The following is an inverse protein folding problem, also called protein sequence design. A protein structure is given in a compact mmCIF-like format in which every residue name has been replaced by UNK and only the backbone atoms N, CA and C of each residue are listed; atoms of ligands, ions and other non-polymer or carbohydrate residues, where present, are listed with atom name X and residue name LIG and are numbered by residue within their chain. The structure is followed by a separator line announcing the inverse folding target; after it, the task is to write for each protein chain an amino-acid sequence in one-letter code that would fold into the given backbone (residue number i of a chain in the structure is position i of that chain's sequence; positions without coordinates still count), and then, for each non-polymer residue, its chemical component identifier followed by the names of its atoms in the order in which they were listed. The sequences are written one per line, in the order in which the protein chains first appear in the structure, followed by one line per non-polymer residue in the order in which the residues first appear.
data_IF_814923934416
#
_entry.id   IF_814923934416
#
_cell.length_a   1.000
_cell.length_b   1.000
_cell.length_c   1.000
_cell.angle_alpha   90.00
_cell.angle_beta   90.00
_cell.angle_gamma   90.00
#
_symmetry.space_group_name_H-M   'P 1'
#
loop_
_entity.id
_entity.type
_entity.pdbx_description
1 polymer ?
#
# COMPACT_ATOMS: atom_id res chain seq x y z
N UNK A 1 24.33 -20.04 -44.48
CA UNK A 1 24.96 -20.29 -43.32
C UNK A 1 23.83 -19.13 -42.98
N UNK A 2 23.02 -20.27 -42.05
CA UNK A 2 21.97 -19.88 -41.42
C UNK A 2 21.78 -19.69 -40.25
N UNK A 3 22.30 -18.32 -39.42
CA UNK A 3 21.89 -17.91 -38.56
C UNK A 3 20.47 -17.47 -38.50
N UNK A 4 19.72 -17.91 -37.26
CA UNK A 4 19.08 -18.07 -36.13
C UNK A 4 18.94 -18.87 -35.05
N UNK A 5 19.92 -18.31 -34.22
CA UNK A 5 19.68 -19.36 -32.56
C UNK A 5 18.38 -19.42 -32.43
N UNK A 6 18.09 -20.32 -32.14
CA UNK A 6 16.57 -20.38 -31.10
C UNK A 6 17.30 -19.44 -29.94
N UNK A 7 16.87 -18.07 -29.58
CA UNK A 7 17.68 -17.79 -28.70
C UNK A 7 17.19 -18.51 -27.09
N UNK A 8 18.02 -19.32 -26.32
CA UNK A 8 17.24 -20.31 -25.49
C UNK A 8 17.11 -19.05 -24.19
N UNK A 9 15.95 -19.20 -23.92
CA UNK A 9 15.15 -18.56 -22.59
C UNK A 9 15.91 -17.68 -21.69
N UNK A 10 17.29 -17.21 -21.96
CA UNK A 10 18.45 -16.45 -20.56
C UNK A 10 17.67 -15.88 -19.82
N UNK A 11 17.83 -16.09 -18.65
CA UNK A 11 17.40 -15.27 -17.74
C UNK A 11 17.93 -14.07 -17.50
N UNK A 12 17.11 -12.83 -17.69
CA UNK A 12 17.48 -11.33 -17.42
C UNK A 12 18.83 -11.65 -16.12
N UNK A 13 19.76 -10.53 -16.73
CA UNK A 13 20.59 -10.45 -15.70
C UNK A 13 20.42 -9.42 -14.06
N UNK A 14 19.06 -8.67 -14.34
CA UNK A 14 18.51 -8.59 -13.21
C UNK A 14 17.95 -9.22 -12.54
N UNK A 15 17.24 -10.15 -12.87
CA UNK A 15 16.56 -11.79 -12.25
C UNK A 15 17.96 -12.90 -11.81
N UNK A 16 19.37 -12.75 -12.25
CA UNK A 16 20.38 -13.47 -12.10
C UNK A 16 20.69 -12.66 -11.04
N UNK A 17 20.77 -11.22 -10.97
CA UNK A 17 21.24 -10.94 -9.71
C UNK A 17 20.30 -10.65 -8.11
N UNK A 18 19.27 -10.56 -8.99
CA UNK A 18 18.44 -10.16 -7.59
C UNK A 18 16.89 -11.19 -7.50
N UNK A 19 16.86 -12.49 -7.70
CA UNK A 19 15.85 -13.26 -8.32
C UNK A 19 14.88 -13.19 -6.96
N UNK A 20 12.93 -13.04 -7.58
CA UNK A 20 12.01 -12.74 -7.47
C UNK A 20 11.56 -13.04 -5.75
N UNK A 21 12.40 -14.04 -4.80
CA UNK A 21 11.93 -14.08 -3.32
C UNK A 21 12.85 -12.97 -2.55
N UNK A 22 14.20 -12.96 -3.16
CA UNK A 22 15.08 -11.71 -2.77
C UNK A 22 14.23 -10.34 -2.84
N UNK A 23 13.98 -9.92 -3.60
CA UNK A 23 12.91 -8.82 -4.51
C UNK A 23 12.21 -8.95 -3.12
N UNK A 24 10.70 -9.39 -3.16
CA UNK A 24 9.78 -9.48 -2.02
C UNK A 24 10.57 -9.10 -0.39
N UNK A 25 11.27 -10.29 -0.35
CA UNK A 25 12.28 -9.50 1.08
C UNK A 25 12.48 -8.55 1.50
N UNK A 26 13.28 -7.71 0.44
CA UNK A 26 13.78 -6.78 0.42
C UNK A 26 12.87 -5.06 0.45
N UNK A 27 11.27 -5.43 -0.33
CA UNK A 27 10.44 -4.31 -0.56
C UNK A 27 9.88 -4.32 0.94
N UNK A 28 9.94 -5.94 1.73
CA UNK A 28 9.35 -5.85 2.65
C UNK A 28 10.05 -4.92 3.90
N UNK A 29 11.53 -5.42 3.92
CA UNK A 29 12.22 -4.81 5.16
C UNK A 29 12.83 -3.71 4.61
N UNK A 30 12.71 -2.81 3.55
CA UNK A 30 12.70 -1.57 3.39
C UNK A 30 11.37 -1.03 3.90
N UNK A 31 9.85 -1.24 4.10
CA UNK A 31 8.52 -0.59 4.24
C UNK A 31 8.92 -0.89 6.43
N UNK A 32 9.52 -1.77 6.82
CA UNK A 32 10.06 -1.66 8.27
C UNK A 32 10.94 -0.71 8.43
N UNK A 33 11.88 -0.28 7.67
CA UNK A 33 12.83 0.89 7.97
C UNK A 33 11.64 2.22 7.85
N UNK A 34 11.23 1.87 6.78
CA UNK A 34 10.56 3.30 6.51
C UNK A 34 9.48 3.83 7.40
N UNK A 35 8.89 2.68 8.05
CA UNK A 35 7.74 2.98 9.00
C UNK A 35 8.73 3.59 10.25
N UNK A 36 9.85 2.83 10.51
CA UNK A 36 10.88 3.29 11.44
C UNK A 36 11.45 4.61 11.37
N UNK A 37 11.48 5.59 10.40
CA UNK A 37 11.78 6.73 9.58
C UNK A 37 10.71 7.51 9.95
N UNK A 38 9.37 7.20 9.77
CA UNK A 38 7.97 7.79 9.89
C UNK A 38 7.62 8.24 11.67
N UNK A 39 8.05 7.02 12.22
CA UNK A 39 7.94 7.21 13.60
C UNK A 39 9.45 8.12 14.36
N UNK A 40 9.94 8.03 13.83
CA UNK A 40 11.45 9.03 14.28
C UNK A 40 11.20 10.41 13.86
N UNK A 41 10.76 10.63 12.66
CA UNK A 41 10.97 12.20 12.06
C UNK A 41 9.45 12.52 13.28
N UNK A 42 7.99 11.85 12.96
CA UNK A 42 7.02 12.64 13.45
C UNK A 42 7.47 12.91 14.59
N UNK A 43 7.70 11.99 15.59
CA UNK A 43 8.51 11.99 17.13
C UNK A 43 9.21 13.77 17.30
N UNK A 44 10.07 13.69 16.14
CA UNK A 44 11.25 15.10 16.54
C UNK A 44 10.39 16.22 16.05
N UNK A 45 9.68 16.31 15.57
CA UNK A 45 8.27 17.09 15.00
C UNK A 45 7.08 17.16 16.07
N UNK A 46 7.30 16.56 17.26
CA UNK A 46 6.10 16.69 18.48
C UNK A 46 5.19 16.27 18.18
N UNK A 47 4.97 15.04 17.18
CA UNK A 47 3.90 14.48 16.61
C UNK A 47 3.62 12.86 17.29
N UNK A 48 2.67 12.47 17.88
CA UNK A 48 2.77 11.32 19.05
C UNK A 48 2.29 10.25 18.13
N UNK A 49 2.24 9.29 16.91
CA UNK A 49 2.00 8.14 16.51
C UNK A 49 1.29 7.84 17.18
N UNK A 50 2.04 6.56 18.39
CA UNK A 50 1.36 5.74 19.07
C UNK A 50 0.44 6.43 19.92
N UNK A 51 -0.17 7.30 20.32
CA UNK A 51 -1.47 7.77 20.98
C UNK A 51 -2.35 7.50 20.20
N UNK A 52 -1.95 8.39 18.70
CA UNK A 52 -2.96 8.14 17.08
C UNK A 52 -3.76 6.87 17.22
N UNK A 53 -2.77 6.03 17.05
CA UNK A 53 -2.89 4.65 17.00
C UNK A 53 -2.99 3.10 17.67
N UNK A 54 -3.24 4.08 18.57
CA UNK A 54 -3.40 3.34 20.32
C UNK A 54 -2.78 2.38 20.39
N UNK A 55 -1.32 2.93 20.58
CA UNK A 55 -0.52 1.74 20.78
C UNK A 55 0.13 1.97 22.70
N UNK A 56 0.53 1.01 22.93
CA UNK A 56 0.53 0.97 24.43
C UNK A 56 1.73 1.94 25.05
N UNK A 57 1.45 2.65 25.51
CA UNK A 57 2.46 3.63 26.21
C UNK A 57 3.74 3.11 26.77
N UNK A 58 4.81 3.58 26.94
CA UNK A 58 5.86 2.90 27.86
C UNK A 58 5.89 2.93 28.97
N UNK A 59 5.80 1.97 29.81
CA UNK A 59 5.76 1.57 31.29
C UNK A 59 7.30 2.35 32.19
N UNK A 60 7.89 2.38 30.98
CA UNK A 60 9.31 3.06 31.57
C UNK A 60 10.32 4.04 30.94
N UNK A 61 10.68 5.17 31.28
CA UNK A 61 11.72 5.51 30.82
C UNK A 61 12.72 4.84 29.65
N UNK A 62 12.85 4.13 30.16
CA UNK A 62 13.89 3.27 30.06
C UNK A 62 13.93 2.02 29.15
N UNK A 63 12.79 2.10 28.53
CA UNK A 63 11.81 1.17 27.59
C UNK A 63 12.68 1.95 26.34
N UNK A 64 12.93 1.60 25.10
CA UNK A 64 13.60 1.87 23.77
C UNK A 64 12.33 2.58 23.26
N UNK A 65 12.49 3.62 22.80
CA UNK A 65 11.41 4.38 22.02
C UNK A 65 10.61 3.22 21.07
N UNK A 66 9.84 3.76 20.27
CA UNK A 66 9.40 2.96 19.22
C UNK A 66 9.87 2.94 18.16
N UNK A 67 10.16 3.96 17.48
CA UNK A 67 11.37 4.11 16.12
C UNK A 67 12.67 3.16 16.51
N UNK A 68 13.20 3.42 17.85
CA UNK A 68 14.51 2.22 17.79
C UNK A 68 14.05 0.72 18.50
N UNK A 69 13.13 0.61 18.66
CA UNK A 69 11.83 -0.82 18.56
C UNK A 69 12.46 -1.46 17.06
N UNK A 70 11.10 -0.60 16.33
CA UNK A 70 11.32 -0.88 14.63
C UNK A 70 12.70 -0.82 13.89
N UNK A 71 14.03 -0.32 14.45
CA UNK A 71 14.96 0.07 13.66
C UNK A 71 15.76 -1.69 14.07
N UNK A 72 15.57 -1.72 15.40
CA UNK A 72 16.05 -3.03 15.99
C UNK A 72 15.72 -4.37 14.82
N UNK A 73 14.23 -3.88 14.97
CA UNK A 73 13.58 -5.21 14.25
C UNK A 73 14.13 -5.19 12.52
N UNK A 74 14.36 -3.81 11.97
CA UNK A 74 14.60 -3.49 10.66
C UNK A 74 15.70 -4.32 10.60
N UNK A 75 16.82 -4.10 11.69
CA UNK A 75 17.94 -4.46 11.52
C UNK A 75 18.58 -5.87 11.49
N UNK A 76 17.46 -7.05 12.50
CA UNK A 76 17.29 -8.08 12.56
C UNK A 76 16.83 -9.01 11.34
N UNK A 77 16.37 -8.11 10.67
CA UNK A 77 15.97 -8.73 9.13
C UNK A 77 16.36 -8.11 8.19
N UNK A 78 17.25 -7.33 7.88
CA UNK A 78 18.16 -6.99 7.04
C UNK A 78 19.53 -7.99 7.10
N UNK A 79 20.04 -7.63 8.51
CA UNK A 79 21.24 -8.82 8.51
C UNK A 79 21.43 -10.38 8.12
N UNK A 80 20.22 -10.86 8.02
CA UNK A 80 19.84 -12.33 6.91
C UNK A 80 19.40 -12.17 5.87
N UNK A 81 18.94 -10.88 5.30
CA UNK A 81 18.91 -10.78 4.14
C UNK A 81 20.05 -10.29 3.31
N UNK A 82 20.99 -9.58 4.11
CA UNK A 82 22.18 -9.14 3.31
C UNK A 82 23.43 -10.43 3.57
N UNK A 83 23.00 -11.20 4.47
CA UNK A 83 24.04 -12.83 4.55
C UNK A 83 23.69 -13.55 3.42
N UNK A 84 22.05 -13.61 3.61
CA UNK A 84 21.70 -14.75 2.30
C UNK A 84 21.81 -13.91 0.90
N UNK A 85 21.54 -12.92 0.09
CA UNK A 85 22.11 -12.11 -0.54
C UNK A 85 23.41 -12.58 -1.16
N UNK A 86 24.23 -12.20 -0.51
CA UNK A 86 25.63 -12.10 -0.26
C UNK A 86 26.48 -13.81 -0.92
N UNK A 87 25.55 -14.59 0.08
CA UNK A 87 26.01 -16.04 -0.39
C UNK A 87 25.56 -16.31 -1.61
N UNK A 88 24.42 -16.22 -1.88
CA UNK A 88 23.57 -16.16 -3.31
C UNK A 88 24.45 -15.43 -4.50
N UNK A 89 24.86 -14.38 -4.34
CA UNK A 89 26.09 -13.83 -5.58
C UNK A 89 27.41 -14.98 -5.52
N UNK A 90 27.91 -15.09 -4.23
CA UNK A 90 28.99 -15.94 -4.21
C UNK A 90 29.17 -16.84 -4.72
N UNK A 91 27.81 -17.69 -4.58
CA UNK A 91 27.69 -19.60 -5.10
C UNK A 91 27.60 -19.07 -6.62
N UNK A 92 26.53 -18.54 -6.65
CA UNK A 92 25.85 -18.17 -8.32
C UNK A 92 27.09 -17.59 -9.36
N UNK A 93 27.36 -16.60 -8.81
CA UNK A 93 28.40 -15.76 -9.64
C UNK A 93 27.84 -14.78 -11.30
N UNK A 94 26.72 -14.95 -11.01
CA UNK A 94 25.78 -14.70 -11.81
C UNK A 94 25.70 -15.56 -12.64
N UNK A 95 25.77 -16.84 -13.05
CA UNK A 95 25.14 -17.96 -13.43
C UNK A 95 23.90 -18.62 -13.58
N UNK A 96 23.63 -19.01 -14.61
CA UNK A 96 21.52 -18.74 -15.19
C UNK A 96 21.62 -20.75 -14.22
N UNK A 97 22.53 -21.79 -14.03
CA UNK A 97 22.37 -22.89 -13.91
C UNK A 97 22.31 -23.07 -12.40
N UNK A 98 23.45 -22.59 -11.84
CA UNK A 98 23.60 -21.83 -10.80
C UNK A 98 22.67 -21.06 -9.73
N UNK A 99 22.39 -20.32 -10.43
CA UNK A 99 21.24 -19.50 -9.96
C UNK A 99 19.82 -20.38 -9.91
N UNK A 100 19.51 -21.29 -10.82
CA UNK A 100 18.57 -22.31 -10.32
C UNK A 100 18.96 -23.40 -9.65
N UNK A 101 20.16 -24.07 -8.89
CA UNK A 101 20.31 -25.61 -8.40
C UNK A 101 20.64 -24.80 -6.70
N UNK A 102 20.84 -23.29 -6.72
CA UNK A 102 21.38 -22.66 -5.25
C UNK A 102 19.15 -22.22 -4.76
N UNK A 103 18.44 -22.43 -5.71
CA UNK A 103 16.82 -21.58 -5.20
C UNK A 103 16.46 -21.94 -3.86
N UNK A 104 17.10 -22.87 -3.31
CA UNK A 104 16.66 -23.28 -1.83
C UNK A 104 17.32 -21.98 -0.49
N UNK A 105 18.58 -21.16 -1.33
CA UNK A 105 18.77 -20.05 -0.53
C UNK A 105 17.97 -19.02 -0.17
N UNK A 106 17.49 -18.80 -1.52
CA UNK A 106 16.32 -17.37 -1.61
C UNK A 106 15.26 -17.93 -0.88
N UNK A 107 14.82 -18.79 -0.86
CA UNK A 107 13.21 -19.22 -0.46
C UNK A 107 13.59 -19.74 0.94
N UNK A 108 14.28 -20.40 1.78
CA UNK A 108 14.78 -20.42 3.28
C UNK A 108 14.75 -19.22 3.86
N UNK A 109 15.47 -17.91 3.09
CA UNK A 109 15.39 -16.57 3.74
C UNK A 109 14.09 -15.92 3.55
N UNK A 110 13.24 -16.41 2.51
CA UNK A 110 12.01 -15.95 2.56
C UNK A 110 11.18 -16.87 3.23
N UNK A 111 11.19 -17.78 3.73
CA UNK A 111 10.54 -18.38 4.94
C UNK A 111 10.68 -18.15 6.23
N UNK A 112 11.91 -17.58 6.60
CA UNK A 112 12.63 -17.11 7.62
C UNK A 112 11.97 -15.79 8.54
N UNK A 113 12.31 -14.92 7.05
CA UNK A 113 11.19 -13.40 6.85
C UNK A 113 9.21 -13.53 7.38
N UNK A 114 8.85 -14.36 6.77
CA UNK A 114 7.51 -14.96 7.51
C UNK A 114 7.11 -15.16 8.65
N UNK A 115 8.40 -16.75 9.12
CA UNK A 115 8.18 -17.34 10.50
C UNK A 115 8.78 -15.49 11.54
N UNK A 116 9.42 -15.08 10.69
CA UNK A 116 10.05 -14.04 12.00
C UNK A 116 8.80 -12.67 11.80
N UNK A 117 8.04 -12.56 11.00
CA UNK A 117 6.91 -11.91 11.36
C UNK A 117 5.62 -12.51 11.57
N UNK A 118 5.11 -13.98 11.46
CA UNK A 118 4.30 -14.56 12.20
C UNK A 118 4.22 -15.43 13.29
N UNK A 119 5.69 -15.36 14.09
CA UNK A 119 5.76 -15.56 15.68
C UNK A 119 6.47 -14.41 16.15
N UNK A 120 5.57 -14.39 17.51
CA UNK A 120 6.19 -12.91 18.10
C UNK A 120 7.36 -13.94 19.08
N UNK A 121 8.66 -13.66 18.31
CA UNK A 121 9.57 -14.09 19.22
C UNK A 121 10.01 -13.11 20.83
N UNK A 122 10.39 -13.46 21.61
CA UNK A 122 10.66 -12.76 22.68
C UNK A 122 11.78 -11.44 22.36
N UNK A 123 12.44 -11.82 21.74
CA UNK A 123 13.78 -10.89 21.76
C UNK A 123 13.65 -9.87 20.68
N UNK A 124 12.89 -9.83 19.96
CA UNK A 124 12.44 -8.75 18.87
C UNK A 124 11.01 -8.08 19.29
N UNK A 125 10.96 -7.39 20.15
CA UNK A 125 9.02 -6.59 20.32
C UNK A 125 8.11 -7.07 20.00
N UNK A 126 8.24 -7.97 21.18
CA UNK A 126 6.97 -8.97 21.11
C UNK A 126 5.49 -8.57 20.93
N UNK A 127 5.51 -7.20 21.73
CA UNK A 127 3.96 -6.76 21.97
C UNK A 127 3.61 -6.54 20.62
N UNK A 128 4.65 -5.50 19.90
CA UNK A 128 4.21 -4.80 18.58
C UNK A 128 4.32 -6.16 17.68
N UNK A 129 4.59 -7.12 17.75
CA UNK A 129 4.50 -8.38 16.77
C UNK A 129 3.12 -8.48 17.04
N UNK A 130 2.71 -8.87 18.35
CA UNK A 130 1.21 -9.54 18.42
C UNK A 130 0.06 -8.50 17.92
N UNK A 131 0.46 -6.96 18.39
CA UNK A 131 -0.10 -6.15 17.81
C UNK A 131 -0.43 -5.85 16.19
N UNK A 132 0.52 -6.10 15.25
CA UNK A 132 0.58 -6.77 14.42
C UNK A 132 -0.30 -7.36 13.58
N UNK A 133 -0.02 -8.70 14.04
CA UNK A 133 -0.62 -9.91 13.46
C UNK A 133 -2.14 -9.58 14.28
N UNK A 134 -2.25 -9.27 15.21
CA UNK A 134 -3.36 -9.08 15.49
C UNK A 134 -4.45 -7.87 14.81
N UNK A 135 -3.45 -6.71 14.41
CA UNK A 135 -4.25 -5.94 13.67
C UNK A 135 -4.36 -6.81 11.78
N UNK A 136 -3.44 -7.06 11.52
CA UNK A 136 -3.60 -8.12 9.86
C UNK A 136 -4.82 -8.82 10.15
N UNK A 137 -4.98 -9.65 11.20
CA UNK A 137 -5.86 -11.00 11.51
C UNK A 137 -7.39 -9.42 11.38
N UNK A 138 -7.73 -8.75 11.80
CA UNK A 138 -8.80 -8.43 12.39
C UNK A 138 -8.90 -7.43 11.05
N UNK A 139 -8.33 -6.51 9.92
CA UNK A 139 -8.54 -6.16 8.86
C UNK A 139 -8.78 -7.09 7.88
N UNK A 140 -8.09 -8.36 7.59
CA UNK A 140 -8.14 -9.72 6.66
C UNK A 140 -9.39 -10.02 6.85
N UNK A 141 -9.44 -10.82 8.37
CA UNK A 141 -11.21 -11.91 8.70
C UNK A 141 -11.98 -10.86 8.81
N UNK A 142 -12.65 -9.72 9.65
CA UNK A 142 -13.32 -9.13 9.90
C UNK A 142 -13.52 -8.82 11.43
N UNK A 143 -13.95 -7.09 11.57
CA UNK A 143 -14.26 -6.58 12.97
C UNK A 143 -12.74 -5.16 12.33
N UNK A 144 -13.42 -3.87 12.20
CA UNK A 144 -12.59 -2.95 12.19
C UNK A 144 -12.74 -2.07 13.68
N UNK A 145 -11.68 -1.91 14.23
CA UNK A 145 -11.87 -1.23 15.28
C UNK A 145 -12.45 -0.17 15.69
N UNK A 146 -13.28 0.21 16.45
CA UNK A 146 -14.64 1.21 16.50
C UNK A 146 -13.59 2.65 16.59
N UNK A 147 -13.52 3.54 16.55
CA UNK A 147 -12.94 5.01 16.59
C UNK A 147 -12.04 5.30 17.44
N UNK A 148 -12.66 4.50 18.47
CA UNK A 148 -11.65 4.74 20.19
C UNK A 148 -11.13 3.36 20.32
N UNK A 149 -10.67 2.55 19.48
CA UNK A 149 -9.97 1.06 19.38
C UNK A 149 -9.09 0.65 18.84
N UNK A 150 -8.45 2.44 17.79
CA UNK A 150 -7.46 2.46 17.28
C UNK A 150 -7.89 2.11 15.69
N UNK A 151 -8.97 2.13 14.86
CA UNK A 151 -9.27 2.53 13.70
C UNK A 151 -8.28 3.13 13.05
N UNK A 152 -7.85 4.09 13.28
CA UNK A 152 -6.73 5.24 12.02
C UNK A 152 -6.03 4.25 13.05
N UNK A 153 -5.09 3.33 13.00
CA UNK A 153 -4.08 1.87 12.61
C UNK A 153 -4.56 1.04 11.85
N UNK A 154 -5.60 0.50 12.05
CA UNK A 154 -6.58 -0.42 10.63
C UNK A 154 -6.31 -0.19 10.13
N UNK A 155 -6.83 1.14 9.43
CA UNK A 155 -6.62 2.13 8.51
C UNK A 155 -5.79 1.85 7.45
N UNK A 156 -4.37 2.80 8.50
CA UNK A 156 -3.14 2.75 7.90
C UNK A 156 -2.33 1.52 7.52
N UNK A 157 -2.33 0.64 8.14
CA UNK A 157 -2.00 -0.58 7.97
C UNK A 157 -2.77 -1.28 6.71
N UNK A 158 -4.32 -1.06 6.77
CA UNK A 158 -4.82 -1.40 5.07
C UNK A 158 -4.38 -0.38 3.87
N UNK A 159 -4.12 0.46 3.99
CA UNK A 159 -3.69 1.19 3.04
C UNK A 159 -2.25 0.83 2.68
N UNK A 160 -1.50 0.69 3.54
CA UNK A 160 0.03 0.17 3.66
C UNK A 160 -0.50 -1.09 2.89
N UNK A 161 -1.09 -1.79 3.09
CA UNK A 161 -1.09 -3.32 2.13
C UNK A 161 -1.80 -2.83 0.45
N UNK A 162 -2.37 -1.97 0.67
CA UNK A 162 -2.39 -1.52 -0.88
C UNK A 162 -1.76 -1.10 -1.67
N UNK A 163 -0.43 -0.52 -1.41
CA UNK A 163 0.60 -0.24 -2.14
C UNK A 163 1.51 -1.77 -2.24
N UNK A 164 1.25 -2.79 -1.21
CA UNK A 164 2.32 -3.81 -1.10
C UNK A 164 1.31 -4.70 -2.15
N UNK A 165 0.42 -5.10 -2.87
CA UNK A 165 -0.64 -5.70 -3.57
C UNK A 165 0.20 -6.57 -5.14
N UNK A 166 1.02 -5.77 -5.99
CA UNK A 166 2.04 -6.48 -6.23
C UNK A 166 3.40 -7.17 -5.68
N UNK A 167 3.64 -6.41 -4.27
CA UNK A 167 4.16 -7.84 -3.66
C UNK A 167 3.45 -8.94 -3.45
N UNK A 168 2.72 -8.43 -2.40
CA UNK A 168 1.68 -9.59 -2.30
C UNK A 168 1.89 -11.25 -3.61
N UNK A 169 1.18 -10.26 -4.66
CA UNK A 169 1.57 -11.22 -5.98
C UNK A 169 2.71 -11.91 -6.05
N UNK A 170 4.09 -11.26 -6.06
CA UNK A 170 5.05 -11.73 -6.23
C UNK A 170 6.06 -13.34 -5.45
N UNK A 171 4.78 -12.63 -4.03
CA UNK A 171 5.61 -13.24 -2.87
C UNK A 171 4.26 -15.01 -3.39
N UNK A 172 3.63 -14.81 -3.89
CA UNK A 172 2.49 -15.51 -4.59
C UNK A 172 3.12 -16.65 -5.63
N UNK A 173 3.38 -15.89 -7.04
CA UNK A 173 4.35 -16.39 -7.92
C UNK A 173 5.55 -17.35 -7.23
N UNK A 174 6.54 -16.47 -6.27
CA UNK A 174 7.48 -17.17 -5.89
C UNK A 174 6.99 -18.49 -5.43
N UNK A 175 6.19 -18.56 -4.00
CA UNK A 175 5.73 -20.18 -3.62
C UNK A 175 5.43 -20.49 -4.68
N UNK A 176 3.99 -20.29 -5.52
CA UNK A 176 3.85 -20.82 -6.13
C UNK A 176 4.57 -21.89 -7.45
N UNK A 177 5.64 -21.00 -7.74
CA UNK A 177 7.60 -21.69 -8.62
C UNK A 177 7.96 -22.84 -7.78
N UNK A 178 8.24 -22.22 -7.05
CA UNK A 178 8.88 -23.38 -5.49
C UNK A 178 8.20 -24.43 -5.54
N UNK A 179 7.04 -24.54 -5.45
CA UNK A 179 5.78 -26.07 -5.27
C UNK A 179 6.07 -26.54 -6.46
N UNK A 180 6.37 -26.01 -8.00
CA UNK A 180 5.63 -27.00 -8.66
C UNK A 180 6.74 -27.48 -9.36
N UNK A 181 6.72 -28.73 -9.57
CA UNK A 181 7.81 -29.43 -10.06
C UNK A 181 8.33 -28.88 -11.64
N UNK A 182 9.46 -28.72 -12.04
CA UNK A 182 9.92 -28.35 -12.87
C UNK A 182 10.06 -27.06 -13.22
N UNK A 183 9.65 -26.16 -12.19
CA UNK A 183 10.06 -24.45 -12.23
C UNK A 183 10.86 -24.31 -11.18
N UNK A 184 11.57 -23.37 -11.21
CA UNK A 184 12.69 -22.22 -10.21
C UNK A 184 11.72 -21.11 -9.96
N UNK A 185 11.72 -20.71 -8.57
CA UNK A 185 11.27 -19.96 -8.38
C UNK A 185 12.39 -18.45 -8.44
N UNK A 186 13.97 -19.10 -8.80
CA UNK A 186 14.67 -18.25 -9.21
C UNK A 186 15.06 -17.88 -11.08
N UNK A 187 13.91 -18.60 -11.13
CA UNK A 187 13.86 -18.75 -12.76
C UNK A 187 13.04 -17.52 -13.53
N UNK A 188 12.80 -17.24 -14.21
CA UNK A 188 11.86 -16.52 -15.22
C UNK A 188 10.45 -16.20 -14.29
N UNK A 189 9.97 -14.78 -13.72
CA UNK A 189 8.71 -14.99 -13.15
C UNK A 189 7.42 -15.79 -13.88
N UNK A 190 7.03 -16.90 -13.47
CA UNK A 190 5.45 -17.08 -14.07
C UNK A 190 4.19 -16.79 -13.31
N UNK A 191 4.10 -15.54 -13.55
CA UNK A 191 2.67 -14.61 -13.62
C UNK A 191 1.31 -15.53 -13.88
N UNK A 192 1.34 -17.04 -14.88
CA UNK A 192 0.09 -17.46 -14.63
C UNK A 192 0.55 -19.08 -13.48
N UNK A 193 1.49 -18.76 -13.15
CA UNK A 193 1.39 -19.89 -11.67
C UNK A 193 -0.12 -19.93 -10.94
N UNK A 194 -0.49 -21.25 -11.09
CA UNK A 194 -1.73 -20.86 -10.48
C UNK A 194 -3.34 -20.62 -11.05
N UNK A 195 -2.76 -20.76 -12.31
CA UNK A 195 -3.80 -20.19 -13.19
C UNK A 195 -3.96 -18.75 -13.74
N UNK A 196 -4.60 -18.68 -14.48
CA UNK A 196 -4.88 -16.88 -14.94
C UNK A 196 -5.47 -15.80 -13.71
N UNK A 197 -6.07 -16.36 -12.93
CA UNK A 197 -6.98 -15.53 -12.10
C UNK A 197 -6.39 -15.20 -10.51
N UNK A 198 -5.78 -16.32 -10.36
CA UNK A 198 -5.07 -16.16 -8.77
C UNK A 198 -3.97 -16.05 -8.43
N UNK A 199 -3.29 -15.09 -9.11
CA UNK A 199 -2.10 -13.96 -9.25
C UNK A 199 -3.46 -12.29 -9.06
N UNK A 200 -4.35 -12.17 -10.01
CA UNK A 200 -4.81 -10.90 -10.09
C UNK A 200 -5.73 -11.33 -8.35
N UNK A 201 -6.40 -12.17 -8.40
CA UNK A 201 -7.29 -12.37 -7.31
C UNK A 201 -6.63 -12.18 -5.59
N UNK A 202 -4.84 -12.50 -6.01
CA UNK A 202 -4.03 -12.15 -4.70
C UNK A 202 -3.63 -10.84 -4.85
N UNK A 203 -3.93 -9.95 -5.93
CA UNK A 203 -3.51 -8.50 -5.95
C UNK A 203 -4.55 -8.16 -5.62
N UNK A 204 -5.60 -8.70 -5.74
CA UNK A 204 -7.32 -7.66 -5.14
C UNK A 204 -7.61 -7.89 -3.64
N UNK A 205 -6.56 -8.49 -3.05
CA UNK A 205 -7.14 -8.77 -1.56
C UNK A 205 -6.65 -7.48 -1.18
N UNK A 206 -6.06 -6.75 -1.10
CA UNK A 206 -6.11 -5.53 -0.25
C UNK A 206 -7.25 -4.60 -0.53
N UNK A 207 -7.42 -4.27 -2.27
CA UNK A 207 -8.52 -3.61 -2.41
C UNK A 207 -9.61 -4.07 -1.84
N UNK A 208 -10.06 -5.25 -1.84
CA UNK A 208 -11.43 -6.23 -1.02
C UNK A 208 -11.21 -5.65 0.53
N UNK A 209 -10.55 -5.90 0.93
CA UNK A 209 -10.30 -5.83 2.39
C UNK A 209 -10.34 -3.93 3.01
N UNK A 210 -9.98 -3.29 2.07
CA UNK A 210 -10.65 -1.95 2.48
C UNK A 210 -11.86 -1.57 1.82
N UNK A 211 -12.74 -2.41 0.38
CA UNK A 211 -13.47 -1.82 0.32
C UNK A 211 -14.70 -2.52 1.83
N UNK A 212 -14.35 -3.40 1.80
CA UNK A 212 -15.04 -4.02 3.18
C UNK A 212 -14.87 -3.13 4.28
N UNK A 213 -13.72 -2.92 4.45
CA UNK A 213 -14.11 -1.76 5.80
C UNK A 213 -14.83 -0.85 5.31
N UNK A 214 -14.90 0.15 4.38
CA UNK A 214 -15.43 1.41 4.09
C UNK A 214 -17.21 0.75 3.58
N UNK A 215 -17.28 -0.33 3.96
CA UNK A 215 -19.02 -0.92 3.67
C UNK A 215 -19.40 -1.13 4.82
N UNK A 216 -18.42 -1.38 5.89
CA UNK A 216 -18.92 -1.79 6.97
C UNK A 216 -19.14 -0.64 8.08
N UNK A 217 -18.36 0.90 7.88
CA UNK A 217 -18.35 1.91 8.56
C UNK A 217 -19.39 2.48 8.27
N UNK A 218 -19.97 2.53 6.59
CA UNK A 218 -21.40 3.19 6.13
C UNK A 218 -21.97 2.71 6.99
N UNK A 219 -22.40 1.00 6.93
CA UNK A 219 -23.56 -0.03 7.58
C UNK A 219 -23.68 0.71 9.40
N UNK A 220 -22.47 0.94 9.99
CA UNK A 220 -21.96 1.51 11.10
C UNK A 220 -23.27 2.84 11.53
N UNK A 221 -22.27 3.61 10.57
CA UNK A 221 -23.20 5.37 10.53
C UNK A 221 -24.76 5.25 9.86
N UNK A 222 -25.03 4.41 9.64
CA UNK A 222 -26.31 4.43 9.27
C UNK A 222 -26.98 3.77 10.01
N UNK A 223 -26.59 2.54 10.87
CA UNK A 223 -27.02 2.06 12.00
C UNK A 223 -27.63 3.19 13.61
N UNK A 224 -26.53 4.06 13.42
CA UNK A 224 -26.02 4.65 14.34
C UNK A 224 -27.09 5.66 14.29
N UNK A 225 -27.62 6.69 13.12
CA UNK A 225 -28.37 7.41 12.87
C UNK A 225 -30.05 6.74 12.95
N UNK A 226 -30.26 5.68 12.40
CA UNK A 226 -31.66 5.14 12.95
C UNK A 226 -31.87 4.73 13.98
N UNK A 227 -30.60 4.38 14.89
CA UNK A 227 -31.09 4.40 16.45
C UNK A 227 -31.20 5.69 17.10
N UNK A 228 -30.92 6.97 16.47
CA UNK A 228 -30.94 8.11 17.08
C UNK A 228 -31.88 8.71 16.71
N UNK A 229 -32.37 8.85 15.37
CA UNK A 229 -33.61 9.09 14.64
C UNK A 229 -32.83 10.40 14.18
N UNK A 230 -31.47 10.70 14.27
CA UNK A 230 -31.13 12.09 13.55
C UNK A 230 -30.10 11.80 12.77
N UNK A 231 -29.13 12.87 12.39
CA UNK A 231 -27.87 12.53 11.58
C UNK A 231 -27.13 12.76 12.35
N UNK A 232 -26.39 11.86 12.96
CA UNK A 232 -25.20 12.27 13.44
C UNK A 232 -23.41 13.26 13.25
N UNK A 233 -22.77 13.22 13.80
CA UNK A 233 -21.55 13.94 13.44
C UNK A 233 -20.88 13.28 12.30
N UNK A 234 -20.94 12.59 12.29
CA UNK A 234 -20.56 11.69 10.82
C UNK A 234 -21.02 11.85 9.53
N UNK A 235 -22.64 12.21 9.55
CA UNK A 235 -23.41 12.96 8.69
C UNK A 235 -24.06 11.47 8.50
N UNK A 236 -24.56 11.11 6.96
CA UNK A 236 -25.44 9.74 6.61
C UNK A 236 -24.48 9.01 6.08
N UNK A 237 -23.27 9.28 6.58
CA UNK A 237 -22.47 8.00 5.78
C UNK A 237 -21.81 8.44 4.65
N UNK A 238 -22.32 9.53 3.60
CA UNK A 238 -21.25 9.36 2.20
C UNK A 238 -20.11 9.05 1.86
N UNK A 239 -18.93 9.63 2.74
CA UNK A 239 -18.35 9.26 2.48
C UNK A 239 -17.18 8.26 2.85
N UNK A 240 -17.95 7.64 3.79
CA UNK A 240 -17.22 5.73 3.41
C UNK A 240 -18.00 4.94 2.35
N UNK A 241 -19.07 5.78 1.40
CA UNK A 241 -19.36 4.59 0.06
C UNK A 241 -18.31 5.80 -0.74
N UNK A 242 -18.40 6.60 -0.72
CA UNK A 242 -17.17 7.49 -2.02
C UNK A 242 -15.88 6.83 -1.55
N UNK A 243 -15.45 6.89 -0.42
CA UNK A 243 -14.28 5.55 -0.16
C UNK A 243 -14.21 4.06 -0.44
N UNK A 244 -15.21 3.42 -0.33
CA UNK A 244 -16.12 2.07 -0.80
C UNK A 244 -15.74 2.13 -2.37
N UNK A 245 -15.72 3.07 -3.02
CA UNK A 245 -16.29 3.48 -4.70
C UNK A 245 -14.65 3.32 -4.89
N UNK A 246 -13.79 4.40 -4.28
CA UNK A 246 -12.56 4.60 -4.53
C UNK A 246 -11.89 3.12 -4.38
N UNK A 247 -11.56 2.46 -3.36
CA UNK A 247 -11.04 1.08 -3.64
C UNK A 247 -11.80 0.00 -5.10
N UNK A 248 -13.20 -0.02 -5.13
CA UNK A 248 -14.06 -0.64 -6.27
C UNK A 248 -13.26 -0.59 -7.48
N UNK A 249 -12.42 0.65 -8.10
CA UNK A 249 -12.14 1.32 -8.86
C UNK A 249 -10.82 0.34 -9.62
N UNK A 250 -10.56 0.04 -8.31
CA UNK A 250 -9.19 -1.06 -8.58
C UNK A 250 -9.30 -2.52 -9.29
N UNK A 251 -10.70 -3.18 -9.23
CA UNK A 251 -10.74 -3.93 -9.59
C UNK A 251 -11.34 -4.13 -11.10
N UNK A 252 -11.80 -3.46 -11.63
CA UNK A 252 -11.50 -3.33 -13.25
C UNK A 252 -10.58 -3.08 -13.82
N UNK A 253 -9.62 -2.83 -13.22
CA UNK A 253 -7.99 -2.75 -13.85
C UNK A 253 -7.20 -3.99 -13.25
N UNK A 254 -7.46 -4.46 -12.72
CA UNK A 254 -6.65 -5.95 -12.17
C UNK A 254 -7.47 -6.95 -12.71
N UNK A 255 -8.88 -7.35 -13.23
CA UNK A 255 -9.75 -8.13 -14.59
C UNK A 255 -8.98 -8.00 -16.00
N UNK A 256 -9.14 -6.26 -16.22
CA UNK A 256 -8.83 -6.34 -17.36
C UNK A 256 -7.25 -6.71 -17.45
N UNK A 257 -6.66 -6.51 -17.06
CA UNK A 257 -4.85 -7.18 -16.82
C UNK A 257 -4.86 -8.24 -17.30
N UNK A 258 -5.87 -8.87 -16.03
CA UNK A 258 -5.57 -10.64 -16.36
C UNK A 258 -6.46 -11.27 -17.78
N UNK A 259 -7.57 -10.70 -18.20
CA UNK A 259 -8.24 -10.85 -19.62
C UNK A 259 -7.08 -10.36 -20.63
N UNK A 260 -6.23 -9.25 -20.78
CA UNK A 260 -5.36 -8.46 -21.93
C UNK A 260 -4.84 -10.30 -21.64
N UNK A 261 -3.43 -10.45 -20.41
CA UNK A 261 -2.58 -11.39 -20.54
C UNK A 261 -3.09 -12.84 -21.37
N UNK A 262 -4.57 -13.60 -20.98
CA UNK A 262 -4.88 -14.34 -21.35
C UNK A 262 -5.74 -14.37 -23.02
N UNK A 263 -5.75 -13.21 -23.69
CA UNK A 263 -6.67 -12.92 -24.47
C UNK A 263 -6.80 -13.66 -25.40
N UNK A 264 -8.20 -14.01 -25.69
CA UNK A 264 -8.41 -14.99 -26.71
C UNK A 264 -9.96 -14.48 -27.74
N UNK A 265 -9.33 -13.86 -28.60
CA UNK A 265 -10.46 -13.35 -29.88
C UNK A 265 -11.23 -14.41 -29.88
N UNK A 266 -11.78 -15.81 -29.61
CA UNK A 266 -12.75 -16.54 -29.98
C UNK A 266 -13.85 -16.54 -28.35
N UNK A 267 -12.86 -15.80 -27.34
CA UNK A 267 -13.69 -15.96 -26.16
C UNK A 267 -14.11 -14.52 -25.69
N UNK A 268 -13.28 -13.83 -26.09
CA UNK A 268 -13.62 -12.01 -25.93
C UNK A 268 -14.12 -11.31 -27.00
N UNK A 269 -15.34 -11.27 -26.90
CA UNK A 269 -16.02 -10.21 -28.23
C UNK A 269 -15.73 -8.91 -28.07
N UNK A 270 -14.52 -7.93 -27.98
CA UNK A 270 -13.29 -7.11 -28.07
C UNK A 270 -12.37 -7.27 -28.75
N UNK A 271 -11.75 -6.28 -29.59
CA UNK A 271 -10.71 -6.49 -30.58
C UNK A 271 -9.48 -6.31 -28.80
N UNK A 272 -8.31 -6.65 -29.01
CA UNK A 272 -7.37 -6.24 -28.02
C UNK A 272 -6.74 -4.90 -27.85
N UNK A 273 -6.66 -4.13 -28.88
CA UNK A 273 -7.19 -2.66 -29.07
C UNK A 273 -8.34 -2.12 -27.95
N UNK A 274 -9.29 -2.59 -27.87
CA UNK A 274 -10.74 -1.91 -27.42
C UNK A 274 -10.66 -2.35 -25.63
N UNK A 275 -10.00 -3.71 -25.53
CA UNK A 275 -9.70 -4.00 -23.89
C UNK A 275 -8.65 -3.67 -23.66
N UNK A 276 -7.99 -2.99 -24.38
CA UNK A 276 -6.77 -2.06 -23.43
C UNK A 276 -6.65 -0.72 -23.16
N UNK A 277 -7.85 0.03 -24.61
CA UNK A 277 -8.24 1.29 -24.20
C UNK A 277 -9.51 1.35 -23.30
N UNK A 278 -10.67 -0.22 -22.75
CA UNK A 278 -11.12 -0.15 -21.70
C UNK A 278 -10.15 -0.23 -19.82
N UNK A 279 -9.14 -1.09 -20.40
CA UNK A 279 -8.44 -1.17 -18.88
C UNK A 279 -7.76 0.29 -18.74
N UNK A 280 -6.98 1.47 -19.67
CA UNK A 280 -6.68 2.45 -19.65
C UNK A 280 -7.95 3.43 -18.97
N UNK A 281 -8.99 3.51 -19.58
CA UNK A 281 -9.84 3.97 -18.29
C UNK A 281 -10.00 3.83 -17.19
N UNK A 282 -9.98 2.57 -17.10
CA UNK A 282 -10.23 2.43 -15.82
C UNK A 282 -8.89 2.20 -14.71
N UNK A 283 -7.96 2.33 -15.70
CA UNK A 283 -6.53 3.05 -15.22
C UNK A 283 -6.44 4.61 -14.93
N UNK A 284 -7.06 5.67 -15.47
CA UNK A 284 -7.05 6.70 -15.32
C UNK A 284 -8.14 6.87 -14.01
N UNK A 285 -9.45 6.64 -14.19
CA UNK A 285 -10.18 6.53 -13.12
C UNK A 285 -9.73 6.15 -11.64
N UNK A 286 -9.25 5.35 -11.26
CA UNK A 286 -8.64 4.91 -10.41
C UNK A 286 -7.19 5.31 -10.00
N UNK A 287 -6.53 6.35 -10.63
CA UNK A 287 -5.47 7.07 -10.63
C UNK A 287 -5.94 8.57 -10.24
N UNK A 288 -6.78 8.85 -11.11
CA UNK A 288 -7.42 10.29 -10.81
C UNK A 288 -8.11 10.60 -9.46
N UNK A 289 -9.24 9.05 -8.94
CA UNK A 289 -9.95 9.35 -7.99
C UNK A 289 -8.93 8.93 -6.67
N UNK A 290 -8.31 8.09 -6.67
CA UNK A 290 -7.48 8.09 -5.77
C UNK A 290 -6.39 8.97 -5.48
N UNK A 291 -5.90 9.97 -6.64
CA UNK A 291 -5.21 11.60 -6.39
C UNK A 291 -6.15 12.29 -5.53
N UNK A 292 -7.34 12.19 -6.21
CA UNK A 292 -8.22 13.33 -5.56
C UNK A 292 -8.39 13.06 -3.99
N UNK A 293 -8.20 11.94 -3.89
CA UNK A 293 -8.78 11.25 -2.07
C UNK A 293 -7.58 11.44 -1.46
N UNK A 294 -6.26 11.12 -2.08
CA UNK A 294 -4.91 11.88 -1.16
C UNK A 294 -5.18 12.84 -0.59
N UNK A 295 -5.00 14.14 -1.76
CA UNK A 295 -5.59 15.36 -1.15
C UNK A 295 -6.26 15.53 -0.73
N UNK A 296 -7.84 15.69 -0.55
CA UNK A 296 -8.58 16.14 -0.64
C UNK A 296 -8.83 15.53 0.82
N UNK A 297 -8.55 14.66 0.95
CA UNK A 297 -9.60 13.42 2.17
C UNK A 297 -8.22 13.02 3.28
N UNK A 298 -7.22 12.36 2.75
CA UNK A 298 -6.47 12.15 3.68
C UNK A 298 -5.92 13.31 4.19
N UNK A 299 -4.95 14.05 3.29
CA UNK A 299 -4.57 15.17 3.80
C UNK A 299 -5.28 16.50 3.81
N UNK A 300 -6.34 16.69 3.58
CA UNK A 300 -7.27 17.56 4.46
C UNK A 300 -6.66 18.71 3.71
N UNK A 301 -6.27 18.75 2.08
CA UNK A 301 -5.68 20.07 1.91
C UNK A 301 -7.22 20.55 0.83
N UNK A 302 -7.42 21.94 0.92
CA UNK A 302 -8.25 22.40 0.12
C UNK A 302 -8.04 22.83 -1.42
N UNK A 303 -6.87 22.04 -1.86
CA UNK A 303 -7.07 22.46 -3.57
C UNK A 303 -8.15 21.71 -4.79
N UNK A 304 -8.94 20.88 -4.21
CA UNK A 304 -10.30 20.84 -4.58
C UNK A 304 -11.23 21.53 -3.65
N UNK A 305 -11.40 22.28 -3.09
CA UNK A 305 -12.67 22.62 -2.35
C UNK A 305 -12.94 23.71 -3.02
N UNK A 306 -14.14 24.48 -2.50
CA UNK A 306 -14.55 25.99 -2.97
C UNK A 306 -13.49 27.16 -3.61
N UNK A 307 -13.71 28.16 -4.20
CA UNK A 307 -13.03 28.86 -4.70
C UNK A 307 -12.49 29.84 -3.44
N UNK A 308 -13.60 30.00 -2.33
CA UNK A 308 -13.31 30.73 -1.17
C UNK A 308 -12.17 30.22 -0.14
N UNK A 309 -12.47 28.84 -0.14
CA UNK A 309 -11.36 28.03 0.80
C UNK A 309 -9.85 28.01 -0.01
N UNK A 310 -10.04 27.74 -0.95
CA UNK A 310 -8.61 27.57 -1.85
C UNK A 310 -7.75 28.25 -1.61
N UNK A 311 -8.78 29.62 -1.71
CA UNK A 311 -8.12 31.18 -2.15
C UNK A 311 -7.66 31.66 -0.79
N UNK A 312 -8.45 31.56 0.76
CA UNK A 312 -8.51 31.80 1.60
C UNK A 312 -6.99 32.76 1.87
N UNK A 313 -6.87 33.47 2.31
CA UNK A 313 -5.80 34.42 2.70
C UNK A 313 -4.94 34.08 4.08
N UNK A 314 -5.45 33.40 4.82
CA UNK A 314 -5.07 32.51 5.90
C UNK A 314 -3.91 31.92 5.66
N UNK A 315 -4.36 31.03 4.84
CA UNK A 315 -2.79 30.41 4.51
C UNK A 315 -2.70 30.11 2.86
N UNK A 316 -1.89 28.99 2.82
CA UNK A 316 -1.09 29.35 1.18
C UNK A 316 -2.25 28.48 0.39
N UNK A 317 -2.14 28.90 -1.02
CA UNK A 317 -3.36 28.04 -2.03
C UNK A 317 -3.10 27.08 -2.05
N UNK A 318 -4.71 26.17 -1.61
CA UNK A 318 -5.36 24.95 -1.45
C UNK A 318 -4.72 24.32 -0.51
N UNK A 319 -3.75 24.96 0.09
CA UNK A 319 -3.28 24.19 1.21
C UNK A 319 -4.00 24.26 2.72
N UNK A 320 -4.27 23.41 4.19
CA UNK A 320 -5.00 23.46 5.42
C UNK A 320 -4.26 24.54 6.01
N UNK A 321 -5.20 25.36 6.99
CA UNK A 321 -4.34 26.88 8.04
C UNK A 321 -3.49 25.65 8.76
N UNK A 322 -3.78 24.53 9.65
CA UNK A 322 -3.05 23.99 10.49
C UNK A 322 -2.01 22.96 9.87
N UNK A 323 -0.73 23.43 9.81
CA UNK A 323 0.65 22.71 9.63
C UNK A 323 1.94 22.47 11.04
N UNK A 324 2.05 21.47 10.33
CA UNK A 324 3.46 21.17 11.65
C UNK A 324 4.70 21.12 11.02
N UNK A 325 4.53 20.37 9.34
CA UNK A 325 5.72 20.87 8.48
C UNK A 325 5.81 22.17 8.44
N UNK A 326 6.97 23.05 8.32
CA UNK A 326 6.81 24.96 8.48
C UNK A 326 7.22 25.21 6.54
N UNK A 327 7.93 24.16 5.99
CA UNK A 327 8.02 24.10 4.41
C UNK A 327 6.98 23.92 3.57
N UNK A 328 6.31 25.22 3.20
CA UNK A 328 5.25 25.29 2.21
C UNK A 328 4.98 24.15 1.39
N UNK A 329 6.40 24.45 0.80
CA UNK A 329 6.58 23.91 -0.54
C UNK A 329 6.70 22.25 -0.78
N UNK A 330 6.79 21.54 0.37
CA UNK A 330 7.25 20.19 0.87
C UNK A 330 5.51 19.65 0.35
N UNK A 331 4.66 20.08 0.55
CA UNK A 331 2.96 19.68 0.67
C UNK A 331 2.86 19.39 -1.20
N UNK A 332 3.21 20.84 -1.95
CA UNK A 332 3.03 21.00 -3.18
C UNK A 332 4.10 20.13 -4.13
N UNK A 333 5.31 19.65 -3.23
CA UNK A 333 6.33 18.84 -3.83
C UNK A 333 5.27 17.09 -3.22
N UNK A 334 5.04 17.18 -2.63
CA UNK A 334 4.18 15.35 -2.14
C UNK A 334 3.05 15.89 -3.37
N UNK A 335 1.77 16.25 -3.60
CA UNK A 335 1.22 16.12 -4.29
C UNK A 335 1.56 16.20 -5.54
N UNK A 336 2.90 16.87 -6.37
CA UNK A 336 3.29 16.64 -7.12
C UNK A 336 3.78 15.45 -7.82
N UNK A 337 4.84 14.87 -6.11
CA UNK A 337 5.12 13.51 -6.69
C UNK A 337 3.78 12.06 -6.25
N UNK A 338 2.52 12.22 -5.73
CA UNK A 338 1.58 11.59 -5.39
C UNK A 338 1.44 10.90 -6.88
N UNK A 339 1.09 12.25 -7.59
CA UNK A 339 0.21 12.52 -8.98
C UNK A 339 1.07 11.57 -10.02
N UNK A 340 2.44 11.85 -9.79
CA UNK A 340 3.18 11.25 -10.67
C UNK A 340 3.34 9.92 -10.58
N UNK A 341 3.71 9.11 -9.49
CA UNK A 341 4.00 8.17 -8.98
C UNK A 341 2.64 7.19 -8.63
N UNK A 342 1.19 7.57 -8.76
CA UNK A 342 0.20 7.28 -8.88
C UNK A 342 -0.20 6.50 -10.35
N UNK A 343 0.18 7.41 -11.84
CA UNK A 343 0.19 7.60 -12.92
C UNK A 343 1.39 5.94 -13.25
N UNK A 344 2.19 5.69 -12.30
CA UNK A 344 3.04 4.17 -12.17
C UNK A 344 2.56 3.28 -11.67
N UNK A 345 1.66 3.34 -10.65
CA UNK A 345 0.80 2.46 -10.39
C UNK A 345 0.00 1.51 -11.70
N UNK A 346 -0.54 2.14 -12.45
CA UNK A 346 -1.12 1.34 -13.41
C UNK A 346 -0.03 1.22 -14.92
N UNK A 347 0.81 1.41 -14.94
CA UNK A 347 1.80 0.88 -15.73
C UNK A 347 2.32 -0.31 -15.54
N UNK A 348 2.37 -1.08 -14.24
CA UNK A 348 2.59 -2.12 -13.83
C UNK A 348 1.83 -3.25 -13.97
N UNK A 349 0.82 -2.97 -14.31
CA UNK A 349 -0.16 -3.91 -14.55
C UNK A 349 -0.85 -4.10 -16.04
N UNK A 350 -0.12 -3.37 -17.04
CA UNK A 350 -0.16 -3.32 -18.27
C UNK A 350 0.82 -4.40 -18.77
N UNK A 351 -0.11 -5.46 -19.31
CA UNK A 351 0.22 -6.80 -20.24
C UNK A 351 1.47 -6.37 -21.82
N UNK A 352 0.87 -5.09 -22.07
CA UNK A 352 2.06 -4.56 -23.15
C UNK A 352 3.04 -4.42 -22.97
N UNK A 353 3.16 -3.73 -21.52
CA UNK A 353 4.69 -3.56 -20.81
C UNK A 353 5.53 -4.66 -20.66
N UNK A 354 5.11 -5.98 -20.81
CA UNK A 354 5.70 -7.08 -20.25
C UNK A 354 6.57 -7.74 -21.81
N UNK A 355 6.20 -6.95 -22.40
CA UNK A 355 6.60 -7.25 -24.02
C UNK A 355 7.90 -6.00 -24.63
N UNK A 356 7.38 -4.53 -23.62
CA UNK A 356 8.38 -3.50 -23.99
C UNK A 356 9.54 -3.37 -22.71
N UNK A 357 9.12 -4.28 -21.63
CA UNK A 357 10.43 -3.51 -20.43
C UNK A 357 10.85 -4.95 -20.42
N UNK A 358 11.76 -5.55 -21.40
CA UNK A 358 12.62 -6.95 -21.28
C UNK A 358 13.51 -6.59 -19.45
N UNK A 359 13.18 -5.82 -18.60
CA UNK A 359 13.33 -5.74 -17.24
C UNK A 359 12.51 -5.81 -16.12
N UNK A 360 12.86 -6.91 -15.54
CA UNK A 360 12.36 -7.10 -14.39
C UNK A 360 12.27 -6.45 -12.97
N UNK A 361 13.84 -5.63 -13.69
CA UNK A 361 14.29 -3.69 -12.76
C UNK A 361 13.61 -3.45 -12.73
N UNK A 362 12.71 -2.95 -14.29
CA UNK A 362 11.94 -1.96 -14.08
C UNK A 362 10.33 -2.35 -12.84
N UNK A 363 10.09 -3.70 -13.17
CA UNK A 363 8.64 -4.11 -12.42
C UNK A 363 9.37 -4.15 -11.08
N UNK A 364 10.29 -4.01 -10.40
CA UNK A 364 10.64 -3.83 -8.91
C UNK A 364 10.58 -2.59 -8.51
N UNK A 365 11.64 -2.19 -9.61
CA UNK A 365 11.58 -0.14 -9.42
C UNK A 365 10.35 0.22 -9.15
N UNK A 366 9.16 0.05 -10.12
CA UNK A 366 7.73 0.38 -10.02
C UNK A 366 6.97 0.00 -8.24
N UNK A 367 7.46 -1.40 -7.79
CA UNK A 367 7.02 -1.38 -6.61
C UNK A 367 7.65 -0.97 -5.49
N UNK A 368 8.97 -0.66 -5.71
CA UNK A 368 9.65 0.27 -4.20
C UNK A 368 9.24 1.61 -4.61
N UNK A 369 8.68 2.14 -5.70
CA UNK A 369 8.41 3.26 -5.37
C UNK A 369 6.58 3.41 -5.47
N UNK A 370 5.73 2.59 -5.45
CA UNK A 370 4.87 2.80 -4.87
C UNK A 370 4.75 2.67 -3.09
N UNK A 371 5.86 1.82 -3.03
CA UNK A 371 5.98 1.67 -1.35
C UNK A 371 6.77 2.75 -0.63
N UNK A 372 7.34 3.80 -1.86
CA UNK A 372 8.10 5.19 -1.07
C UNK A 372 6.79 5.62 -1.33
N UNK A 373 5.63 6.22 -2.13
CA UNK A 373 5.06 6.94 -2.51
C UNK A 373 3.91 6.82 -0.98
N UNK A 374 3.67 5.39 -0.84
CA UNK A 374 2.61 5.56 0.60
C UNK A 374 3.45 5.40 2.18
N UNK A 375 5.26 5.71 2.15
CA UNK A 375 5.95 6.10 3.13
C UNK A 375 5.76 7.68 2.89
N UNK A 376 5.92 8.57 2.05
CA UNK A 376 5.50 9.39 1.87
C UNK A 376 4.37 10.42 2.52
N UNK A 377 3.11 9.26 1.83
CA UNK A 377 1.78 9.78 2.23
C UNK A 377 1.29 9.54 3.82
N UNK A 378 2.24 8.27 4.82
CA UNK A 378 1.77 8.18 5.74
C UNK A 378 2.21 9.28 7.04
N UNK A 379 2.89 10.77 6.55
CA UNK A 379 4.02 11.63 7.18
C UNK A 379 2.47 12.49 7.07
N UNK A 380 1.88 12.78 5.93
CA UNK A 380 0.87 13.77 5.78
C UNK A 380 -0.34 13.41 6.02
N UNK A 381 -0.57 11.89 6.13
CA UNK A 381 -1.70 11.44 6.89
C UNK A 381 -2.08 11.53 8.44
N UNK A 382 -0.92 11.05 8.82
CA UNK A 382 -0.41 11.38 10.19
C UNK A 382 -0.34 12.57 10.85
N UNK A 383 -0.39 13.29 10.28
CA UNK A 383 -0.14 14.80 10.41
C UNK A 383 -1.48 15.36 10.31
N UNK A 384 -2.81 15.05 9.42
CA UNK A 384 -3.76 15.31 9.13
C UNK A 384 -4.41 15.32 10.23
N UNK A 385 -4.87 13.53 11.02
CA UNK A 385 -4.88 13.04 11.80
C UNK A 385 -4.81 13.68 13.19
N UNK A 386 -3.44 14.22 13.45
CA UNK A 386 -2.92 14.90 14.71
C UNK A 386 -3.51 15.94 14.83
N UNK A 387 -3.55 16.82 13.83
CA UNK A 387 -3.99 18.29 13.82
C UNK A 387 -6.08 17.91 14.22
N UNK A 388 -6.39 17.01 13.41
CA UNK A 388 -8.06 16.76 13.59
C UNK A 388 -8.51 16.40 15.03
N UNK A 389 -7.42 15.57 15.61
CA UNK A 389 -7.85 15.14 17.93
C UNK A 389 -7.40 16.42 18.51
N UNK A 390 -6.33 17.57 18.08
CA UNK A 390 -5.88 18.70 18.60
C UNK A 390 -6.93 20.08 18.48
N UNK A 391 -7.25 20.30 17.47
CA UNK A 391 -7.67 21.15 16.51
C UNK A 391 -8.94 21.16 15.98
N UNK A 392 -9.57 20.00 16.75
CA UNK A 392 -10.59 19.98 15.40
C UNK A 392 -10.63 19.91 14.31
N UNK A 393 -11.58 19.12 13.37
CA UNK A 393 -11.61 19.16 11.89
C UNK A 393 -11.74 20.57 11.29
N UNK A 394 -10.92 20.59 10.14
CA UNK A 394 -11.16 21.73 9.81
C UNK A 394 -12.82 22.61 9.76
N UNK A 395 -13.22 23.61 9.41
CA UNK A 395 -14.47 24.61 10.05
C UNK A 395 -15.64 24.12 8.77
N UNK A 396 -15.03 23.11 8.05
CA UNK A 396 -15.60 22.52 6.44
C UNK A 396 -16.70 21.03 6.86
N UNK A 397 -15.48 20.50 7.75
CA UNK A 397 -16.24 19.19 8.38
C UNK A 397 -17.77 19.21 8.48
N UNK A 398 -17.82 20.79 9.69
CA UNK A 398 -19.33 21.30 10.00
C UNK A 398 -20.09 21.37 8.56
N UNK A 399 -19.72 21.62 7.51
CA UNK A 399 -20.73 22.04 6.70
C UNK A 399 -21.49 20.97 6.09
N UNK A 400 -21.90 19.80 6.25
CA UNK A 400 -22.98 18.99 5.81
C UNK A 400 -24.33 18.84 7.21
N UNK A 401 -23.69 19.81 8.17
CA UNK A 401 -24.64 20.35 9.04
C UNK A 401 -24.86 21.90 9.23
N UNK A 402 -26.11 22.45 8.63
CA UNK A 402 -26.90 23.69 9.26
C UNK A 402 -26.86 24.14 8.21
N UNK A 403 -28.37 23.90 8.17
CA UNK A 403 -29.46 24.98 7.60
C UNK A 403 -30.57 24.25 8.56
N UNK A 404 -30.60 24.54 10.02
CA UNK A 404 -31.64 24.89 10.82
C UNK A 404 -31.28 25.91 12.01
N UNK A 405 -31.21 27.39 11.56
CA UNK A 405 -30.93 28.38 12.60
C UNK A 405 -32.52 27.82 13.55
N UNK A 406 -32.40 27.50 14.47
CA UNK A 406 -33.27 28.26 15.76
C UNK A 406 -33.40 29.71 15.88
N UNK A 407 -34.55 30.04 15.38
CA UNK A 407 -35.44 31.74 15.64
C UNK A 407 -34.97 31.86 17.33
N UNK A 408 -34.29 32.62 17.72
CA UNK A 408 -34.70 33.25 19.27
C UNK A 408 -36.08 33.76 19.13
N UNK A 409 -37.14 33.40 19.92
CA UNK A 409 -38.02 33.90 20.77
C UNK A 409 -37.55 34.25 21.98
N UNK A 410 -36.90 35.74 22.16
CA UNK A 410 -37.24 36.88 23.31
C UNK A 410 -37.56 38.20 23.09
#
# INVERSE_FOLDING_TARGET
MDGDPAVEDELDSFSLFLPLPFRVGLIIVLGIWAWGLNLHYLRAIRIDVPSLIRYPSRSSPTEPTHHLSTYRLATLLTIPLAACLLLFWTLTRGDSEAAVAWEILPNIYLLLLVIAFAIPFQFASRSGRYRTLATLRRISVGGIAEAQDGKFGDILLADALTSYAKVLGDLFVSLCMFFTPGKSSTGRPDRNCGGQYLVPFVIAIPSMIRLRQCLIEYLRVKRANEKTGTIGPQGWGGQHLANALKYSTAFPVIILSALQRGYDPAKIHMSEAGLFRLWLFFVFLNSFYSFYWDVAKDWDLSLFSSARERNDPEHPFGLRKHRYFHVHEIYYTVIFIDLMLRCTWSFKLSPHLDHFNDLEGGIFLMEALEVFRRWIWIFFRVETEWVRNHKGPAPTDVLLNDITTPYDDD
#
